data_IF_459312069931
#
_entry.id   IF_459312069931
#
_cell.length_a   1.000
_cell.length_b   1.000
_cell.length_c   1.000
_cell.angle_alpha   90.00
_cell.angle_beta   90.00
_cell.angle_gamma   90.00
#
_symmetry.space_group_name_H-M   'P 1'
#
loop_
_entity.id
_entity.type
_entity.pdbx_description
1 polymer ?
#
# COMPACT_ATOMS: atom_id res chain seq x y z
N UNK A 1 -34.57 -3.27 -74.13
CA UNK A 1 -35.50 -3.53 -73.17
C UNK A 1 -34.69 -4.54 -72.05
N UNK A 2 -35.12 -4.56 -70.33
CA UNK A 2 -34.93 -4.92 -69.25
C UNK A 2 -33.75 -4.86 -68.78
N UNK A 3 -33.62 -3.74 -67.83
CA UNK A 3 -32.96 -3.67 -66.79
C UNK A 3 -32.87 -5.23 -65.82
N UNK A 4 -31.84 -5.56 -64.96
CA UNK A 4 -31.64 -5.69 -63.61
C UNK A 4 -30.61 -5.49 -63.25
N UNK A 5 -30.10 -4.92 -61.97
CA UNK A 5 -29.10 -4.73 -60.63
C UNK A 5 -29.14 -5.23 -59.74
N UNK A 6 -27.98 -5.81 -59.07
CA UNK A 6 -28.07 -5.59 -57.81
C UNK A 6 -26.64 -7.23 -57.56
N UNK A 7 -25.63 -7.04 -56.89
CA UNK A 7 -24.95 -7.77 -56.04
C UNK A 7 -23.48 -7.45 -55.94
N UNK A 8 -23.23 -6.55 -55.12
CA UNK A 8 -22.42 -6.26 -54.49
C UNK A 8 -22.18 -7.10 -53.32
N UNK A 9 -21.36 -8.17 -53.08
CA UNK A 9 -20.54 -8.86 -52.11
C UNK A 9 -19.77 -8.09 -51.56
N UNK A 10 -20.13 -7.46 -50.32
CA UNK A 10 -19.69 -7.33 -49.25
C UNK A 10 -18.05 -7.99 -48.46
N UNK A 11 -17.36 -7.43 -48.67
CA UNK A 11 -15.66 -8.52 -47.67
C UNK A 11 -16.71 -8.20 -46.29
N UNK A 12 -17.20 -9.45 -45.65
CA UNK A 12 -16.97 -9.04 -44.57
C UNK A 12 -15.69 -9.16 -43.62
N UNK A 13 -15.44 -8.00 -42.93
CA UNK A 13 -14.66 -7.54 -42.20
C UNK A 13 -14.90 -7.92 -40.92
N UNK A 14 -14.60 -8.88 -40.46
CA UNK A 14 -14.53 -9.34 -39.05
C UNK A 14 -14.02 -8.44 -38.23
N UNK A 15 -14.56 -7.75 -37.41
CA UNK A 15 -14.13 -6.72 -36.26
C UNK A 15 -13.79 -7.55 -35.25
N UNK A 16 -13.20 -8.01 -34.99
CA UNK A 16 -12.06 -8.63 -33.84
C UNK A 16 -12.33 -6.92 -32.66
N UNK A 17 -13.59 -7.30 -32.19
CA UNK A 17 -13.78 -6.69 -30.69
C UNK A 17 -12.42 -6.62 -30.09
N UNK A 18 -11.74 -6.60 -30.22
CA UNK A 18 -10.50 -6.56 -28.71
C UNK A 18 -10.84 -5.77 -27.80
N UNK A 19 -11.68 -6.90 -26.84
CA UNK A 19 -11.91 -5.90 -25.63
C UNK A 19 -10.32 -5.41 -25.34
N UNK A 20 -10.67 -4.35 -24.85
CA UNK A 20 -9.48 -3.65 -24.46
C UNK A 20 -9.92 -3.29 -22.79
N UNK A 21 -9.43 -4.53 -22.13
CA UNK A 21 -9.43 -4.38 -21.06
C UNK A 21 -8.97 -3.01 -20.56
N UNK A 22 -10.30 -1.82 -20.57
CA UNK A 22 -9.76 -1.08 -19.69
C UNK A 22 -8.81 -0.62 -18.77
N UNK A 23 -7.41 -0.78 -18.81
CA UNK A 23 -6.31 -0.97 -17.37
C UNK A 23 -6.38 0.54 -16.84
N UNK A 24 -7.93 0.88 -16.25
CA UNK A 24 -7.94 0.75 -14.74
C UNK A 24 -6.58 1.10 -14.59
N UNK A 25 -5.32 1.61 -14.55
CA UNK A 25 -4.45 1.79 -13.52
C UNK A 25 -4.36 2.05 -12.02
N UNK A 26 -4.88 1.64 -11.35
CA UNK A 26 -4.95 1.29 -9.76
C UNK A 26 -3.65 0.61 -9.80
N UNK A 27 -3.23 1.56 -8.35
CA UNK A 27 -2.03 1.23 -7.81
C UNK A 27 -1.92 0.35 -7.25
N UNK A 28 -2.76 -0.60 -7.11
CA UNK A 28 -3.01 -1.76 -5.81
C UNK A 28 -4.52 -2.71 -6.85
N UNK A 29 -4.08 -4.06 -6.56
CA UNK A 29 -5.06 -5.53 -6.93
C UNK A 29 -5.00 -6.18 -5.72
N UNK A 30 -6.15 -6.53 -5.36
CA UNK A 30 -6.59 -7.82 -4.50
C UNK A 30 -6.36 -9.28 -5.11
N UNK A 31 -6.15 -9.92 -4.27
CA UNK A 31 -6.08 -11.67 -5.15
C UNK A 31 -7.36 -11.58 -4.56
N UNK A 32 -8.24 -13.08 -5.60
CA UNK A 32 -9.63 -13.15 -5.18
C UNK A 32 -9.41 -14.88 -5.35
N UNK A 33 -8.23 -15.51 -5.23
CA UNK A 33 -7.85 -16.88 -4.37
C UNK A 33 -6.63 -16.87 -3.91
N UNK A 34 -5.73 -17.89 -3.73
CA UNK A 34 -4.74 -18.16 -3.33
C UNK A 34 -4.02 -17.90 -4.27
N UNK A 35 -2.47 -17.53 -4.41
CA UNK A 35 -1.87 -17.15 -5.51
C UNK A 35 -0.40 -17.76 -5.04
N UNK A 36 0.02 -18.99 -5.53
CA UNK A 36 1.40 -19.77 -5.54
C UNK A 36 2.68 -18.95 -6.20
N UNK A 37 4.02 -18.50 -6.13
CA UNK A 37 5.07 -18.35 -6.72
C UNK A 37 6.16 -18.66 -6.43
N UNK A 38 6.49 -20.40 -6.78
CA UNK A 38 7.66 -20.69 -6.38
C UNK A 38 7.38 -21.08 -4.56
N UNK A 39 8.10 -20.64 -3.45
CA UNK A 39 8.29 -20.80 -2.09
C UNK A 39 6.93 -19.96 -1.56
N UNK A 40 6.64 -18.74 -2.64
CA UNK A 40 5.84 -17.79 -1.60
C UNK A 40 4.10 -17.85 -2.00
N UNK A 41 3.38 -17.97 -0.91
CA UNK A 41 1.76 -17.79 -0.90
C UNK A 41 1.31 -16.92 -0.54
N UNK A 42 0.79 -16.23 -1.30
CA UNK A 42 -0.19 -15.39 -1.20
C UNK A 42 -1.45 -15.70 -0.69
N UNK A 43 -2.10 -14.84 0.11
CA UNK A 43 -3.33 -15.78 0.43
C UNK A 43 -4.50 -14.95 -0.18
N UNK A 44 -5.93 -15.55 -0.10
CA UNK A 44 -6.33 -14.89 -0.96
C UNK A 44 -7.15 -13.24 0.01
N UNK A 45 -7.50 -12.16 -0.85
CA UNK A 45 -8.14 -11.10 -0.14
C UNK A 45 -6.94 -10.11 0.17
N UNK A 46 -5.95 -10.69 0.02
CA UNK A 46 -4.33 -9.83 0.07
C UNK A 46 -4.23 -9.00 -1.21
N UNK A 47 -4.12 -7.11 -1.13
CA UNK A 47 -4.19 -6.44 -1.47
C UNK A 47 -2.96 -6.01 -1.69
N UNK A 48 -2.16 -5.61 -2.94
CA UNK A 48 -1.02 -5.92 -3.33
C UNK A 48 -0.77 -4.50 -4.05
N UNK A 49 0.49 -4.04 -3.72
CA UNK A 49 0.90 -2.61 -4.47
C UNK A 49 1.31 -2.80 -5.89
N UNK A 50 0.85 -2.50 -6.92
CA UNK A 50 0.98 -2.65 -8.65
C UNK A 50 1.77 -2.01 -8.92
N UNK A 51 2.79 -2.15 -9.45
CA UNK A 51 4.12 -1.57 -9.81
C UNK A 51 3.82 -1.64 -11.65
N UNK A 52 3.55 -2.48 -12.68
CA UNK A 52 3.03 -2.77 -13.72
C UNK A 52 3.38 -3.94 -14.47
N UNK A 53 3.05 -4.28 -15.52
CA UNK A 53 3.01 -5.46 -16.17
C UNK A 53 4.12 -6.01 -17.13
N UNK A 54 4.58 -7.03 -17.26
CA UNK A 54 5.43 -7.43 -18.33
C UNK A 54 5.27 -8.59 -19.25
N UNK A 55 6.09 -8.56 -19.97
CA UNK A 55 6.04 -9.94 -20.48
C UNK A 55 7.58 -10.97 -20.21
N UNK A 56 6.93 -11.97 -19.88
CA UNK A 56 7.94 -12.76 -19.39
C UNK A 56 8.09 -14.48 -20.23
N UNK A 57 8.84 -14.54 -20.92
CA UNK A 57 8.75 -15.93 -21.81
C UNK A 57 6.60 -16.59 -22.31
N UNK A 58 6.66 -15.50 -23.10
CA UNK A 58 5.48 -15.43 -23.43
C UNK A 58 4.17 -15.13 -22.70
N UNK A 59 4.41 -14.75 -21.23
CA UNK A 59 3.44 -14.67 -20.54
C UNK A 59 3.22 -13.49 -19.85
N UNK A 60 2.22 -13.12 -19.93
CA UNK A 60 1.74 -11.32 -18.80
C UNK A 60 2.07 -11.79 -17.11
N UNK A 61 2.82 -10.93 -16.76
CA UNK A 61 2.97 -11.15 -15.15
C UNK A 61 2.76 -9.47 -15.18
N UNK A 62 2.45 -9.73 -13.70
CA UNK A 62 2.19 -8.75 -12.46
C UNK A 62 3.52 -8.31 -11.56
N UNK A 63 4.36 -7.08 -11.80
CA UNK A 63 5.41 -6.83 -10.81
C UNK A 63 4.47 -6.17 -9.43
N UNK A 64 4.58 -6.37 -8.59
CA UNK A 64 4.43 -6.38 -6.84
C UNK A 64 5.44 -5.94 -6.26
N UNK A 65 5.21 -4.62 -5.80
CA UNK A 65 6.28 -3.96 -4.91
C UNK A 65 5.69 -5.11 -3.57
N UNK A 66 6.92 -5.67 -3.50
CA UNK A 66 6.77 -6.42 -2.20
C UNK A 66 7.22 -5.98 -1.16
N UNK A 67 8.14 -5.21 -0.97
CA UNK A 67 8.44 -4.48 0.34
C UNK A 67 7.75 -3.43 0.67
N UNK A 68 6.24 -2.98 0.32
CA UNK A 68 5.09 -2.93 0.96
C UNK A 68 4.23 -3.90 1.43
N UNK A 69 4.18 -4.77 1.52
CA UNK A 69 3.40 -5.76 2.03
C UNK A 69 3.90 -6.46 3.94
N UNK A 70 2.82 -6.97 4.52
CA UNK A 70 3.48 -7.00 5.67
C UNK A 70 4.69 -7.70 5.87
N UNK A 71 4.94 -7.87 7.03
CA UNK A 71 6.27 -8.46 7.61
C UNK A 71 5.77 -9.91 7.46
N UNK A 72 5.30 -10.64 7.93
CA UNK A 72 4.62 -12.00 7.63
C UNK A 72 5.06 -12.46 5.91
N UNK A 73 4.41 -11.85 5.33
CA UNK A 73 4.34 -12.28 3.56
C UNK A 73 6.08 -11.59 3.22
N UNK A 74 6.45 -10.71 3.40
CA UNK A 74 7.36 -10.23 3.17
C UNK A 74 8.89 -11.63 3.87
N UNK A 75 8.76 -12.14 5.18
CA UNK A 75 9.56 -12.63 5.54
C UNK A 75 9.56 -14.15 4.45
N UNK A 76 8.56 -14.47 3.71
CA UNK A 76 8.85 -15.65 2.46
C UNK A 76 9.53 -15.67 1.51
N UNK A 77 10.20 -14.47 0.96
CA UNK A 77 11.03 -13.95 -0.17
C UNK A 77 11.90 -12.85 0.38
N UNK A 78 13.11 -12.91 0.12
CA UNK A 78 14.33 -11.56 -0.01
C UNK A 78 13.79 -10.59 -1.45
N UNK A 79 14.35 -9.43 -0.71
CA UNK A 79 13.89 -8.27 -2.33
C UNK A 79 12.53 -7.60 -2.20
N UNK A 80 12.45 -6.79 -2.98
CA UNK A 80 11.17 -5.56 -3.21
C UNK A 80 10.25 -5.63 -3.95
N UNK A 81 10.62 -6.61 -4.42
CA UNK A 81 9.52 -7.30 -5.74
C UNK A 81 9.11 -8.39 -5.56
N UNK A 82 7.87 -8.79 -6.52
CA UNK A 82 7.59 -10.24 -6.75
C UNK A 82 6.91 -10.02 -8.03
N UNK A 83 7.07 -11.13 -8.96
CA UNK A 83 6.27 -11.34 -10.22
C UNK A 83 5.55 -12.38 -10.01
N UNK A 84 4.03 -12.10 -10.68
CA UNK A 84 3.12 -13.16 -10.54
C UNK A 84 2.72 -13.22 -11.51
N UNK A 85 1.80 -14.67 -11.82
CA UNK A 85 1.03 -14.34 -13.23
C UNK A 85 0.14 -13.30 -13.27
N UNK A 86 0.00 -12.69 -14.12
CA UNK A 86 -1.31 -11.61 -14.38
C UNK A 86 -2.29 -12.61 -14.79
N UNK A 87 -3.05 -12.94 -13.74
CA UNK A 87 -4.73 -13.36 -14.26
C UNK A 87 -5.86 -13.23 -13.68
N UNK A 88 -7.28 -13.70 -13.98
CA UNK A 88 -8.08 -13.29 -13.47
C UNK A 88 -8.29 -13.51 -11.56
N UNK A 89 -7.49 -14.49 -11.19
CA UNK A 89 -7.30 -13.95 -9.80
C UNK A 89 -6.66 -12.42 -8.72
N UNK A 90 -6.44 -11.75 -9.90
CA UNK A 90 -6.30 -10.38 -9.62
C UNK A 90 -7.62 -9.57 -10.20
N UNK A 91 -7.68 -8.81 -9.27
CA UNK A 91 -8.56 -7.97 -9.04
C UNK A 91 -8.01 -6.50 -8.89
N UNK A 92 -8.94 -5.35 -9.60
CA UNK A 92 -8.72 -4.03 -9.22
C UNK A 92 -9.07 -3.28 -7.51
N UNK A 93 -8.25 -2.54 -7.15
CA UNK A 93 -8.53 -2.30 -5.93
C UNK A 93 -8.48 -0.98 -5.90
N UNK A 94 -9.34 -0.14 -4.44
CA UNK A 94 -9.31 0.95 -4.48
C UNK A 94 -8.76 1.30 -4.12
N UNK A 95 -7.61 2.82 -3.66
CA UNK A 95 -7.09 3.35 -2.81
C UNK A 95 -7.66 3.75 -1.34
N UNK A 96 -7.18 3.67 -0.26
CA UNK A 96 -7.68 3.94 0.91
C UNK A 96 -6.58 4.99 1.51
N UNK A 97 -6.90 5.97 2.29
CA UNK A 97 -6.65 6.84 3.06
C UNK A 97 -5.33 6.71 3.71
N UNK A 98 -5.44 5.09 3.69
CA UNK A 98 -3.50 4.31 4.51
C UNK A 98 -2.53 4.38 3.58
N UNK A 99 -3.20 4.35 2.15
CA UNK A 99 -1.73 3.98 1.02
C UNK A 99 -1.01 5.24 0.75
N UNK A 100 -1.82 6.69 1.77
CA UNK A 100 -1.11 7.91 1.42
C UNK A 100 -0.18 8.31 2.61
N UNK A 101 -0.18 7.27 3.54
CA UNK A 101 1.10 7.71 5.04
C UNK A 101 2.29 7.24 4.77
N UNK A 102 3.43 7.78 4.33
CA UNK A 102 4.97 7.16 4.74
C UNK A 102 5.35 6.91 5.99
N UNK A 103 6.38 5.91 5.73
CA UNK A 103 7.00 5.82 6.94
C UNK A 103 7.55 6.80 7.62
N UNK A 104 6.83 6.66 9.20
CA UNK A 104 7.29 7.70 9.82
C UNK A 104 8.40 6.99 11.10
N UNK A 105 9.24 7.81 11.06
CA UNK A 105 10.48 7.66 12.33
C UNK A 105 10.01 8.49 13.84
N UNK A 106 10.26 7.56 14.85
CA UNK A 106 9.75 8.54 15.96
C UNK A 106 10.58 9.14 16.59
N UNK A 107 9.87 10.52 16.77
CA UNK A 107 10.67 11.80 17.68
C UNK A 107 10.19 13.18 17.18
N UNK A 108 11.51 13.71 16.96
CA UNK A 108 11.90 15.41 16.38
C UNK A 108 12.75 14.51 15.49
N UNK A 109 12.78 14.95 14.23
CA UNK A 109 13.80 15.23 13.14
C UNK A 109 14.91 15.14 13.73
N UNK A 110 16.39 14.59 13.48
CA UNK A 110 17.69 14.44 13.90
C UNK A 110 18.59 14.49 12.63
N UNK A 111 19.42 15.16 12.29
CA UNK A 111 19.68 15.98 10.88
C UNK A 111 21.08 14.68 10.28
N UNK A 112 21.51 13.61 11.55
CA UNK A 112 22.64 12.53 11.14
C UNK A 112 21.55 11.08 10.94
N UNK A 113 21.48 10.93 9.74
CA UNK A 113 21.19 9.47 9.38
C UNK A 113 21.13 8.05 10.17
N UNK A 114 22.46 7.78 10.99
CA UNK A 114 22.62 7.04 12.05
C UNK A 114 21.56 7.21 12.89
N UNK A 115 21.28 8.30 13.78
CA UNK A 115 19.97 8.56 14.60
C UNK A 115 19.12 8.54 13.70
N UNK A 116 18.72 8.69 12.96
CA UNK A 116 17.18 8.18 11.86
C UNK A 116 17.16 6.73 12.25
N UNK A 117 17.63 6.21 11.68
CA UNK A 117 18.07 4.74 11.47
C UNK A 117 17.64 3.53 12.98
N UNK A 118 18.01 4.71 13.81
CA UNK A 118 17.98 3.95 15.61
C UNK A 118 16.32 3.93 15.91
N UNK A 119 15.59 5.19 15.50
CA UNK A 119 14.21 5.63 15.71
C UNK A 119 13.41 4.29 15.11
N UNK A 120 13.00 4.14 16.26
CA UNK A 120 11.05 3.38 16.30
C UNK A 120 10.42 3.67 14.72
N UNK A 121 10.21 2.61 14.05
CA UNK A 121 9.66 3.23 13.06
C UNK A 121 8.25 2.88 12.85
N UNK A 122 6.99 3.64 12.26
CA UNK A 122 5.87 3.05 11.97
C UNK A 122 5.19 3.04 10.58
N UNK A 123 5.11 1.80 9.82
CA UNK A 123 5.00 1.32 8.48
C UNK A 123 3.32 1.36 8.29
N UNK A 124 2.66 1.26 7.04
CA UNK A 124 0.71 1.30 7.04
C UNK A 124 1.85 0.26 5.63
N UNK A 125 1.19 -0.90 5.53
CA UNK A 125 1.52 -1.77 4.29
C UNK A 125 0.47 -1.75 3.51
N UNK A 126 0.56 -2.54 1.90
CA UNK A 126 -0.41 -2.20 1.19
C UNK A 126 -1.41 -3.16 1.38
N UNK A 127 -1.32 -4.27 1.98
CA UNK A 127 -1.99 -5.50 2.73
C UNK A 127 -2.95 -5.09 3.94
N UNK A 128 -2.97 -3.44 4.17
CA UNK A 128 -3.82 -3.06 5.26
C UNK A 128 -3.07 -3.30 6.84
N UNK A 129 -1.72 -3.86 6.83
CA UNK A 129 -1.39 -3.92 8.64
C UNK A 129 -0.69 -2.38 8.69
N UNK A 130 -0.55 -1.71 9.88
CA UNK A 130 0.01 -0.91 10.93
C UNK A 130 0.97 -1.55 11.58
N UNK A 131 2.28 -1.31 11.02
CA UNK A 131 3.80 -2.53 11.65
C UNK A 131 4.56 -1.11 12.32
N UNK A 132 5.02 -1.57 13.47
CA UNK A 132 5.57 -0.51 14.53
C UNK A 132 7.06 -1.39 14.83
N UNK A 133 7.98 -0.77 14.75
CA UNK A 133 9.34 -1.18 14.72
C UNK A 133 10.25 -0.94 15.79
N UNK A 134 11.58 -1.49 15.71
CA UNK A 134 12.42 -1.04 16.95
C UNK A 134 13.38 -0.23 16.80
N UNK A 135 13.33 -0.36 15.12
CA UNK A 135 14.11 0.54 14.56
C UNK A 135 13.90 1.00 13.06
N UNK A 136 14.23 1.61 12.09
CA UNK A 136 13.80 1.48 11.17
C UNK A 136 14.28 0.24 9.55
N UNK A 137 14.76 -0.63 10.42
CA UNK A 137 14.61 -2.15 9.42
C UNK A 137 13.31 -2.80 9.45
N UNK A 138 12.98 -2.45 8.50
CA UNK A 138 11.39 -3.43 8.03
C UNK A 138 11.88 -4.77 7.85
N UNK A 139 12.96 -5.45 7.97
CA UNK A 139 12.95 -6.92 7.53
C UNK A 139 13.21 -7.34 9.23
N UNK A 140 13.02 -6.80 10.10
CA UNK A 140 13.22 -6.77 12.07
C UNK A 140 11.73 -7.39 11.47
N UNK A 141 11.32 -8.50 12.82
CA UNK A 141 10.04 -8.59 13.48
C UNK A 141 9.39 -7.01 14.04
N UNK A 142 8.57 -6.67 13.43
CA UNK A 142 7.56 -5.84 14.18
C UNK A 142 7.32 -5.64 15.77
N UNK A 143 7.67 -5.21 16.44
CA UNK A 143 7.24 -4.72 18.05
C UNK A 143 5.81 -5.06 18.06
N UNK A 144 4.78 -4.73 17.44
CA UNK A 144 3.43 -4.30 17.04
C UNK A 144 2.96 -4.53 15.89
N UNK A 145 2.00 -5.40 15.49
CA UNK A 145 1.18 -4.80 14.14
C UNK A 145 -0.15 -5.65 14.10
N UNK A 146 -1.10 -4.41 13.82
CA UNK A 146 -2.32 -4.68 13.54
C UNK A 146 -3.43 -4.46 12.35
N UNK A 147 -4.07 -5.30 11.83
CA UNK A 147 -4.49 -5.29 10.86
C UNK A 147 -5.33 -3.41 10.67
N UNK A 148 -5.46 -2.88 10.02
CA UNK A 148 -6.32 -1.77 9.70
C UNK A 148 -7.59 -2.47 8.54
N UNK A 149 -8.84 -2.25 9.26
CA UNK A 149 -10.01 -2.51 8.17
C UNK A 149 -10.62 -1.33 7.72
N UNK A 150 -10.08 -0.48 8.21
CA UNK A 150 -10.64 1.06 7.34
C UNK A 150 -9.80 2.26 7.72
N UNK A 151 -9.70 3.22 7.42
CA UNK A 151 -8.78 4.03 6.93
C UNK A 151 -9.47 5.47 6.41
N UNK A 152 -9.65 6.85 6.71
CA UNK A 152 -10.72 7.63 6.19
C UNK A 152 -9.79 9.17 6.53
N UNK A 153 -9.30 9.89 5.43
CA UNK A 153 -8.75 11.42 5.51
C UNK A 153 -9.55 12.18 5.81
N UNK A 154 -9.48 13.23 6.52
CA UNK A 154 -10.31 14.51 7.09
C UNK A 154 -9.24 15.65 7.14
N UNK A 155 -9.28 16.40 6.44
CA UNK A 155 -7.92 17.49 6.17
C UNK A 155 -6.97 17.04 6.91
N UNK A 156 -6.31 17.35 7.62
CA UNK A 156 -4.52 17.39 8.17
C UNK A 156 -4.62 15.88 9.02
N UNK A 157 -5.66 15.26 9.11
CA UNK A 157 -5.78 13.88 9.94
C UNK A 157 -6.50 12.61 9.29
N UNK A 158 -5.27 11.44 9.44
CA UNK A 158 -5.63 10.49 8.93
C UNK A 158 -6.34 9.73 10.28
N UNK A 159 -7.66 8.80 9.91
CA UNK A 159 -8.16 7.97 10.76
C UNK A 159 -8.01 6.61 10.71
N UNK A 160 -7.34 5.44 11.44
CA UNK A 160 -6.61 4.29 11.20
C UNK A 160 -7.74 3.46 12.18
N UNK A 161 -8.26 2.39 11.68
CA UNK A 161 -9.47 1.76 12.83
C UNK A 161 -9.10 0.55 12.16
N UNK A 162 -9.50 -0.59 13.85
CA UNK A 162 -8.97 -1.75 13.92
C UNK A 162 -10.05 -2.27 14.97
N UNK A 163 -10.10 -3.52 14.95
CA UNK A 163 -10.68 -4.57 15.41
C UNK A 163 -10.16 -4.91 16.93
N UNK A 164 -8.68 -4.56 16.94
CA UNK A 164 -8.07 -4.88 18.32
C UNK A 164 -6.90 -3.64 18.49
N UNK A 165 -6.78 -3.39 19.60
CA UNK A 165 -5.89 -2.56 19.86
C UNK A 165 -4.79 -2.35 19.42
N UNK A 166 -3.97 -1.06 19.18
CA UNK A 166 -2.87 -1.37 18.20
C UNK A 166 -2.26 -1.32 19.46
N UNK A 167 -1.54 -1.91 19.87
CA UNK A 167 -0.31 -2.30 21.14
C UNK A 167 0.85 -1.24 20.97
N UNK A 168 1.10 -0.53 21.85
CA UNK A 168 2.30 0.50 21.86
C UNK A 168 2.03 1.80 20.94
N UNK A 169 0.73 2.24 20.54
CA UNK A 169 0.90 3.17 19.66
C UNK A 169 -0.68 4.20 20.79
N UNK A 170 -0.94 5.07 21.26
CA UNK A 170 -1.71 5.47 21.75
C UNK A 170 -2.98 5.80 21.03
N UNK A 171 -3.69 4.76 20.35
CA UNK A 171 -4.74 4.54 19.78
C UNK A 171 -5.97 4.62 20.64
N UNK A 172 -7.56 4.72 20.60
CA UNK A 172 -8.38 5.42 21.42
C UNK A 172 -9.81 4.07 20.91
N UNK A 173 -10.19 3.40 21.92
CA UNK A 173 -11.25 2.21 22.14
C UNK A 173 -12.43 3.48 21.69
N UNK A 174 -13.06 3.35 20.67
CA UNK A 174 -14.08 3.88 20.03
C UNK A 174 -15.68 2.78 20.03
N UNK A 175 -15.09 1.88 20.05
CA UNK A 175 -16.76 0.89 20.13
C UNK A 175 -16.47 -0.37 20.57
N UNK A 176 -17.63 -0.88 20.99
CA UNK A 176 -17.04 -2.02 22.31
C UNK A 176 -16.89 -3.14 20.99
N UNK A 177 -17.83 -3.41 19.91
CA UNK A 177 -17.62 -4.46 19.26
C UNK A 177 -18.14 -4.33 17.15
N UNK A 178 -17.30 -4.94 16.82
CA UNK A 178 -17.21 -4.56 14.98
C UNK A 178 -16.09 -4.88 14.88
N UNK A 179 -15.86 -4.64 13.54
CA UNK A 179 -14.34 -4.28 13.29
C UNK A 179 -13.86 -2.88 12.93
N UNK A 180 -13.97 -1.99 13.90
CA UNK A 180 -13.91 -0.36 14.26
C UNK A 180 -14.30 0.27 15.84
N UNK A 181 -13.50 -1.21 16.42
CA UNK A 181 -13.26 -0.96 18.26
C UNK A 181 -12.31 0.47 18.31
N UNK A 182 -11.21 -0.03 17.40
CA UNK A 182 -10.31 1.06 17.76
C UNK A 182 -9.67 1.85 16.88
N UNK A 183 -9.35 3.00 17.02
CA UNK A 183 -9.25 4.25 16.44
C UNK A 183 -7.70 4.70 16.62
N UNK A 184 -6.57 5.01 15.81
CA UNK A 184 -5.98 5.90 15.58
C UNK A 184 -5.68 6.69 14.95
N UNK A 185 -5.35 7.78 15.14
CA UNK A 185 -5.24 9.17 14.52
C UNK A 185 -4.13 9.80 14.11
N UNK A 186 -3.51 10.21 13.43
CA UNK A 186 -2.49 10.45 12.69
C UNK A 186 -2.61 11.84 12.21
N UNK A 187 -1.72 13.05 12.48
CA UNK A 187 -2.31 14.46 12.20
C UNK A 187 -0.85 14.33 11.55
N UNK A 188 -1.47 15.40 10.73
CA UNK A 188 -0.33 15.97 9.92
C UNK A 188 -0.31 17.63 10.82
N UNK A 189 1.03 17.65 10.96
CA UNK A 189 1.81 19.31 11.69
C UNK A 189 1.87 20.00 10.47
N UNK A 190 2.14 19.56 9.06
CA UNK A 190 3.06 19.86 8.06
C UNK A 190 4.46 19.93 8.07
N UNK A 191 5.12 20.93 6.96
CA UNK A 191 6.83 20.94 6.49
C UNK A 191 7.07 21.64 7.86
N UNK A 192 8.48 20.93 8.22
CA UNK A 192 9.24 21.84 9.41
C UNK A 192 10.45 21.82 8.70
N UNK A 193 11.44 23.04 8.99
CA UNK A 193 12.75 22.92 8.89
C UNK A 193 13.91 22.91 9.97
N UNK A 194 14.72 21.69 10.27
CA UNK A 194 15.50 22.07 11.40
C UNK A 194 16.30 23.14 11.19
N UNK A 195 16.39 23.37 12.63
CA UNK A 195 17.27 25.07 12.87
C UNK A 195 18.73 24.72 12.59
N UNK A 196 19.66 23.01 12.91
CA UNK A 196 20.46 23.12 13.00
C UNK A 196 21.29 22.65 11.15
N UNK A 197 20.25 21.79 11.02
CA UNK A 197 20.52 21.47 9.17
C UNK A 197 20.13 21.97 7.88
N UNK A 198 19.01 22.92 8.30
CA UNK A 198 18.46 23.46 7.47
C UNK A 198 17.59 22.45 6.83
N UNK A 199 17.31 21.60 6.94
CA UNK A 199 16.76 20.24 6.46
C UNK A 199 15.52 20.50 6.77
N UNK A 200 14.77 20.64 5.31
CA UNK A 200 13.22 20.40 5.85
C UNK A 200 12.44 18.63 6.05
N UNK A 201 11.50 18.34 6.73
CA UNK A 201 11.08 17.36 7.11
C UNK A 201 9.12 17.60 7.22
N UNK A 202 8.64 16.64 7.17
CA UNK A 202 7.08 16.99 7.43
C UNK A 202 6.76 15.99 8.82
N UNK A 203 6.21 16.41 9.51
CA UNK A 203 6.08 16.61 10.85
C UNK A 203 4.70 15.82 11.17
N UNK A 204 4.47 14.66 11.99
CA UNK A 204 2.86 14.42 12.59
C UNK A 204 2.87 13.81 13.74
N UNK A 205 1.90 14.04 13.76
CA UNK A 205 1.57 13.22 15.82
C UNK A 205 0.75 12.19 15.67
N UNK A 206 1.19 11.36 16.48
CA UNK A 206 0.19 9.68 16.54
C UNK A 206 -0.21 9.74 17.29
N UNK A 207 -1.82 9.54 17.24
CA UNK A 207 -2.61 9.32 18.57
C UNK A 207 -3.11 10.39 19.45
N UNK A 208 -1.67 10.91 19.90
CA UNK A 208 -1.35 11.81 20.97
C UNK A 208 -0.59 13.35 20.15
N UNK A 209 -1.29 14.52 20.43
CA UNK A 209 -0.45 15.36 20.41
C UNK A 209 1.24 15.55 20.17
N UNK A 210 1.47 15.03 21.56
CA UNK A 210 2.88 14.95 22.14
C UNK A 210 3.64 13.87 21.45
N UNK A 211 3.36 12.67 21.10
CA UNK A 211 3.72 11.57 20.33
C UNK A 211 4.23 12.14 19.11
N UNK A 212 5.51 12.67 18.41
CA UNK A 212 5.38 13.11 17.44
C UNK A 212 6.23 12.14 16.66
N UNK A 213 6.15 12.57 15.32
CA UNK A 213 6.96 11.15 14.22
C UNK A 213 7.25 12.43 13.41
N UNK A 214 8.64 12.16 12.07
CA UNK A 214 8.50 12.47 11.03
C UNK A 214 8.76 11.72 9.64
N UNK A 215 8.58 12.48 9.01
CA UNK A 215 9.15 12.05 7.39
C UNK A 215 10.58 13.21 7.02
N UNK A 216 11.73 12.20 6.90
CA UNK A 216 12.81 13.42 6.05
C UNK A 216 12.48 14.11 4.60
N UNK A 217 12.61 14.93 4.61
CA UNK A 217 12.13 15.45 2.65
C UNK A 217 13.14 14.99 1.77
N UNK A 218 12.26 13.96 0.83
CA UNK A 218 13.93 13.18 0.04
C UNK A 218 13.91 11.32 -0.03
N UNK A 219 12.98 11.46 0.92
CA UNK A 219 12.89 10.03 1.10
C UNK A 219 11.44 9.94 1.12
N UNK A 220 10.88 9.33 -0.16
CA UNK A 220 9.51 8.37 -0.25
C UNK A 220 9.64 7.21 -0.60
#
# INVERSE_FOLDING_TARGET
MKKIVQGLMAFGCTLFVSATVGSAKTDFVTTTAPIEVGTVVIPKNTRLSFIDTSQVANRTVANIDWSALSYTLRQQKAGDSLQLPYSDHLRASKDTAADRLPWFYQGRYVGSEARQLARKMLKVTSDQYLEYYKSHDAQQKPISTTKITKSIKKGKFTFLYAKTNMAKLPDKKVRSTGNYRYRLTIRDNGTKTDPASQQKYSSFSVGRVANKFFVPEGRA
#
